data_IF_888941443901
#
_entry.id   IF_888941443901
#
_cell.length_a   1.000
_cell.length_b   1.000
_cell.length_c   1.000
_cell.angle_alpha   90.00
_cell.angle_beta   90.00
_cell.angle_gamma   90.00
#
_symmetry.space_group_name_H-M   'P 1'
#
loop_
_entity.id
_entity.type
_entity.pdbx_description
1 polymer ?
#
# COMPACT_ATOMS: atom_id res chain seq x y z
N UNK A 1 -13.79 -14.67 -6.40
CA UNK A 1 -13.68 -13.65 -7.25
C UNK A 1 -14.94 -13.51 -8.10
N UNK A 2 -15.31 -12.52 -8.01
CA UNK A 2 -17.02 -12.16 -9.02
C UNK A 2 -18.50 -13.02 -8.39
N UNK A 3 -18.53 -14.11 -7.46
CA UNK A 3 -18.77 -14.54 -6.98
C UNK A 3 -18.66 -14.96 -5.58
N UNK A 4 -16.82 -15.02 -5.23
CA UNK A 4 -17.32 -15.53 -3.90
C UNK A 4 -17.06 -14.20 -2.19
N UNK A 5 -17.37 -14.90 -1.39
CA UNK A 5 -17.82 -13.93 -0.52
C UNK A 5 -16.84 -12.86 0.05
N UNK A 6 -16.65 -11.64 -0.71
CA UNK A 6 -15.60 -10.74 -0.03
C UNK A 6 -15.48 -10.47 0.99
N UNK A 7 -13.99 -10.90 1.05
CA UNK A 7 -13.26 -10.94 2.71
C UNK A 7 -13.66 -9.40 3.42
N UNK A 8 -13.82 -9.45 4.58
CA UNK A 8 -14.41 -8.10 5.42
C UNK A 8 -13.00 -7.43 5.56
N UNK A 9 -12.69 -6.34 5.48
CA UNK A 9 -11.44 -5.85 6.08
C UNK A 9 -9.99 -5.97 5.06
N UNK A 10 -10.30 -5.51 3.77
CA UNK A 10 -9.36 -6.01 2.94
C UNK A 10 -9.17 -5.16 1.81
N UNK A 11 -8.15 -5.03 0.66
CA UNK A 11 -7.84 -4.59 -0.25
C UNK A 11 -7.06 -5.17 -1.13
N UNK A 12 -7.49 -5.33 -2.38
CA UNK A 12 -6.74 -6.51 -3.45
C UNK A 12 -6.53 -5.37 -4.77
N UNK A 13 -5.16 -6.16 -5.81
CA UNK A 13 -5.41 -5.93 -6.87
C UNK A 13 -5.62 -7.29 -7.65
N UNK A 14 -6.49 -7.25 -8.87
CA UNK A 14 -6.73 -8.40 -9.12
C UNK A 14 -5.81 -8.65 -10.60
N UNK A 15 -4.64 -9.72 -10.59
CA UNK A 15 -4.25 -9.53 -11.68
C UNK A 15 -5.29 -10.20 -13.15
N UNK A 16 -6.24 -11.02 -12.69
CA UNK A 16 -7.17 -11.61 -13.74
C UNK A 16 -7.61 -10.37 -15.01
N UNK A 17 -8.59 -9.80 -14.15
CA UNK A 17 -9.19 -8.73 -14.77
C UNK A 17 -8.75 -7.17 -14.54
N UNK A 18 -7.78 -7.04 -13.86
CA UNK A 18 -6.99 -5.78 -13.70
C UNK A 18 -7.94 -5.08 -13.29
N UNK A 19 -7.94 -5.04 -11.92
CA UNK A 19 -8.56 -4.02 -11.17
C UNK A 19 -7.97 -3.65 -9.73
N UNK A 20 -8.21 -2.36 -8.93
CA UNK A 20 -8.04 -2.47 -7.65
C UNK A 20 -9.62 -2.56 -7.18
N UNK A 21 -9.65 -3.41 -5.76
CA UNK A 21 -10.70 -3.14 -4.81
C UNK A 21 -10.38 -2.98 -3.40
N UNK A 22 -11.46 -2.74 -3.06
CA UNK A 22 -11.12 -2.43 -1.14
C UNK A 22 -12.82 -2.52 -0.73
N UNK A 23 -12.64 -2.58 0.79
CA UNK A 23 -13.80 -3.00 1.41
C UNK A 23 -14.10 -1.39 2.15
N UNK A 24 -15.15 -0.81 2.49
CA UNK A 24 -15.70 -0.04 2.93
C UNK A 24 -14.83 -0.07 4.13
N UNK A 25 -15.32 -0.44 4.68
CA UNK A 25 -15.02 -1.43 6.16
C UNK A 25 -13.54 -1.16 7.12
N UNK A 26 -12.45 -1.21 5.48
CA UNK A 26 -11.66 -0.89 5.87
C UNK A 26 -10.78 0.43 6.11
N UNK A 27 -11.40 0.57 4.56
CA UNK A 27 -11.19 2.12 4.67
C UNK A 27 -11.55 3.31 5.65
N UNK A 28 -12.80 2.72 5.87
CA UNK A 28 -13.41 3.24 7.07
C UNK A 28 -12.83 2.92 8.91
N UNK A 29 -12.05 1.90 8.88
CA UNK A 29 -11.86 1.49 10.29
C UNK A 29 -9.98 2.28 10.04
N UNK A 30 -9.59 2.35 8.84
CA UNK A 30 -7.69 2.89 9.04
C UNK A 30 -8.47 4.17 9.11
N UNK A 31 -9.16 4.90 8.64
CA UNK A 31 -9.29 6.45 8.65
C UNK A 31 -9.63 7.09 10.04
N UNK A 32 -10.59 6.04 10.57
CA UNK A 32 -10.70 6.53 11.79
C UNK A 32 -9.88 6.31 13.12
N UNK A 33 -8.90 5.18 12.92
CA UNK A 33 -7.63 4.72 13.68
C UNK A 33 -6.29 5.76 13.62
N UNK A 34 -6.09 5.78 12.15
CA UNK A 34 -4.38 6.37 11.84
C UNK A 34 -4.72 7.67 11.39
N UNK A 35 -6.20 8.08 10.30
CA UNK A 35 -6.09 9.38 9.59
C UNK A 35 -6.27 9.34 8.54
N UNK A 36 -6.44 10.29 7.95
CA UNK A 36 -7.11 10.71 6.23
C UNK A 36 -6.13 10.60 5.25
N UNK A 37 -4.87 9.95 6.10
CA UNK A 37 -3.77 9.09 4.55
C UNK A 37 -3.44 7.73 4.11
N UNK A 38 -4.55 7.19 5.29
CA UNK A 38 -4.89 5.69 5.04
C UNK A 38 -5.57 5.48 3.65
N UNK A 39 -7.00 5.54 3.17
CA UNK A 39 -6.95 5.12 2.16
C UNK A 39 -5.92 5.93 0.71
N UNK A 40 -4.97 6.35 0.80
CA UNK A 40 -4.09 6.92 -0.09
C UNK A 40 -3.04 5.55 -0.22
N UNK A 41 -2.59 5.59 1.05
CA UNK A 41 -1.76 4.05 1.23
C UNK A 41 -1.74 2.98 0.76
N UNK A 42 -3.03 2.49 0.98
CA UNK A 42 -3.80 1.30 0.27
C UNK A 42 -3.97 1.27 -1.06
N UNK A 43 -4.76 1.89 -1.72
CA UNK A 43 -4.57 2.05 -3.03
C UNK A 43 -3.31 2.60 -3.71
N UNK A 44 -2.47 3.52 -3.36
CA UNK A 44 -1.14 3.14 -3.85
C UNK A 44 -0.82 1.65 -4.00
N UNK A 45 -0.61 1.29 -2.56
CA UNK A 45 0.07 -0.17 -2.52
C UNK A 45 -0.90 -1.14 -3.83
N UNK A 46 -1.86 -1.21 -3.78
CA UNK A 46 -2.71 -2.00 -4.67
C UNK A 46 -2.09 -1.56 -6.04
N UNK A 47 -2.02 -0.52 -6.58
CA UNK A 47 -1.45 0.19 -7.51
C UNK A 47 -0.26 -0.46 -7.70
N UNK A 48 0.35 -0.52 -7.06
CA UNK A 48 1.96 -1.01 -6.86
C UNK A 48 1.99 -3.03 -7.87
N UNK A 49 0.83 -3.17 -6.84
CA UNK A 49 0.89 -4.90 -7.43
C UNK A 49 0.33 -4.65 -8.99
N UNK A 50 -0.14 -3.60 -9.46
CA UNK A 50 -0.90 -3.87 -10.69
C UNK A 50 0.31 -3.29 -11.48
N UNK A 51 1.17 -3.21 -11.10
CA UNK A 51 2.83 -1.73 -12.07
C UNK A 51 3.37 -3.25 -11.84
N UNK A 52 3.65 -4.28 -10.90
CA UNK A 52 4.22 -5.37 -10.46
C UNK A 52 3.98 -6.45 -11.30
N UNK A 53 2.36 -6.77 -11.74
CA UNK A 53 1.89 -7.51 -12.55
C UNK A 53 1.67 -7.14 -14.57
N UNK A 54 2.13 -6.04 -14.89
CA UNK A 54 2.61 -5.47 -15.66
C UNK A 54 4.21 -5.25 -16.62
N UNK A 55 4.96 -5.37 -14.79
CA UNK A 55 6.55 -5.62 -15.78
C UNK A 55 6.89 -7.04 -15.55
N UNK A 56 6.22 -7.62 -14.99
CA UNK A 56 6.15 -9.11 -15.04
C UNK A 56 7.59 -9.36 -13.73
N UNK A 57 7.31 -8.88 -13.04
CA UNK A 57 8.16 -9.18 -11.67
C UNK A 57 8.58 -10.07 -11.17
N UNK A 58 9.20 -10.96 -11.32
CA UNK A 58 9.22 -12.56 -11.00
C UNK A 58 9.65 -12.30 -9.20
N UNK A 59 8.96 -11.71 -8.27
CA UNK A 59 8.95 -11.55 -7.30
C UNK A 59 8.22 -12.43 -6.42
N UNK A 60 8.22 -13.18 -5.38
CA UNK A 60 7.62 -14.16 -4.26
C UNK A 60 7.61 -13.30 -3.01
N UNK A 61 5.67 -13.58 -2.53
CA UNK A 61 5.98 -13.35 -0.83
C UNK A 61 6.10 -12.26 -0.50
N UNK A 62 7.03 -11.92 0.70
CA UNK A 62 7.14 -10.62 1.13
C UNK A 62 7.92 -9.64 0.22
N UNK A 63 8.95 -10.05 -0.44
CA UNK A 63 9.90 -9.10 -1.08
C UNK A 63 8.44 -8.61 -2.33
N UNK A 64 7.40 -9.32 -2.33
CA UNK A 64 7.34 -8.92 -3.75
C UNK A 64 5.68 -7.68 -2.46
N UNK A 65 4.95 -8.06 -1.40
CA UNK A 65 4.42 -7.09 -0.81
C UNK A 65 5.65 -5.55 -0.88
N UNK A 66 6.59 -5.89 -0.25
CA UNK A 66 7.50 -4.61 0.05
C UNK A 66 7.88 -3.81 -0.91
N UNK A 67 7.94 -4.47 -2.21
CA UNK A 67 8.02 -3.81 -3.62
C UNK A 67 6.77 -2.84 -3.47
N UNK A 68 5.26 -3.61 -3.44
CA UNK A 68 4.61 -2.76 -3.33
C UNK A 68 4.27 -1.47 -2.96
N UNK A 69 5.01 -1.32 -1.16
CA UNK A 69 5.20 -0.34 -0.68
C UNK A 69 6.11 0.82 -0.85
N UNK A 70 6.65 0.18 -1.73
CA UNK A 70 8.00 1.09 -2.60
C UNK A 70 7.32 1.22 -3.25
N UNK A 71 6.65 1.15 -4.28
CA UNK A 71 5.75 1.86 -5.33
C UNK A 71 4.71 2.50 -4.76
N UNK A 72 4.27 2.16 -3.58
CA UNK A 72 3.24 3.15 -2.31
C UNK A 72 3.86 4.78 -2.66
N UNK A 73 5.20 4.57 -2.00
CA UNK A 73 5.82 5.41 -1.34
C UNK A 73 6.11 6.78 -3.12
N UNK A 74 6.86 6.04 -3.72
CA UNK A 74 7.20 6.63 -5.18
C UNK A 74 5.85 7.19 -5.80
N UNK A 75 4.29 6.67 -5.66
CA UNK A 75 3.49 7.19 -6.39
C UNK A 75 2.28 8.48 -5.56
N UNK A 76 2.79 8.55 -4.28
CA UNK A 76 2.40 9.54 -3.09
C UNK A 76 3.06 10.59 -3.60
N UNK A 77 4.71 10.32 -3.62
CA UNK A 77 5.55 11.56 -4.02
C UNK A 77 5.17 11.82 -5.37
N UNK A 78 5.23 11.41 -6.16
CA UNK A 78 4.84 11.55 -7.55
C UNK A 78 3.65 12.53 -7.96
N UNK A 79 2.58 12.08 -6.97
CA UNK A 79 1.24 12.74 -6.90
C UNK A 79 1.58 14.30 -5.96
N UNK A 80 2.32 14.36 -5.53
CA UNK A 80 2.80 15.28 -4.54
C UNK A 80 3.35 16.47 -5.64
N UNK A 81 4.12 15.85 -5.96
CA UNK A 81 5.28 17.13 -7.12
C UNK A 81 4.50 17.39 -7.84
N UNK A 82 3.45 17.01 -8.68
CA UNK A 82 2.64 16.97 -9.94
C UNK A 82 1.60 17.99 -9.08
N UNK A 83 1.30 17.69 -8.17
CA UNK A 83 0.30 18.97 -7.65
C UNK A 83 -1.10 18.15 -7.89
N UNK A 84 -1.11 16.89 -7.79
CA UNK A 84 -2.47 15.90 -7.89
C UNK A 84 -2.86 15.92 -6.77
N UNK A 85 -1.98 15.72 -5.57
CA UNK A 85 -2.06 15.44 -4.01
C UNK A 85 -1.32 16.61 -3.76
N UNK A 86 -2.24 17.01 -2.48
CA UNK A 86 -1.62 17.49 -1.41
C UNK A 86 -1.29 17.43 -0.35
N UNK A 87 -0.48 17.52 0.11
CA UNK A 87 0.55 16.14 1.38
C UNK A 87 0.06 17.93 2.45
N UNK A 88 -0.51 17.05 4.19
CA UNK A 88 -1.03 18.10 4.43
C UNK A 88 0.20 17.99 5.39
N UNK A 89 0.26 18.66 6.90
CA UNK A 89 1.11 18.68 8.21
C UNK A 89 0.27 16.83 9.16
N UNK A 90 1.20 16.40 9.13
CA UNK A 90 0.68 15.16 10.11
C UNK A 90 0.74 13.66 9.05
N UNK A 91 0.57 13.81 7.55
CA UNK A 91 0.01 12.69 6.65
C UNK A 91 1.35 11.49 6.78
N UNK A 92 2.69 11.80 6.93
CA UNK A 92 3.74 11.46 7.54
C UNK A 92 3.52 10.09 8.71
N UNK A 93 3.16 10.95 9.67
CA UNK A 93 3.00 10.60 10.69
C UNK A 93 2.05 9.40 10.85
N UNK A 94 0.97 9.66 10.28
CA UNK A 94 -0.70 9.26 10.35
C UNK A 94 0.01 7.94 9.29
N UNK A 95 0.52 7.83 8.13
CA UNK A 95 0.87 6.99 7.50
C UNK A 95 1.74 5.54 8.39
N UNK A 96 3.17 6.39 9.15
CA UNK A 96 3.68 5.47 9.70
C UNK A 96 3.17 4.43 11.10
N UNK A 97 1.86 5.44 11.86
CA UNK A 97 0.88 5.46 12.99
C UNK A 97 0.08 3.90 12.11
N UNK A 98 -0.49 3.55 10.80
CA UNK A 98 -1.29 3.35 10.39
C UNK A 98 -0.83 2.28 10.20
N UNK A 99 0.56 2.01 9.87
CA UNK A 99 1.16 0.44 9.27
C UNK A 99 1.58 -0.05 10.54
N UNK A 100 1.73 0.89 11.91
CA UNK A 100 1.45 0.12 12.99
C UNK A 100 0.37 -0.34 13.74
N UNK A 101 -0.39 0.34 13.61
CA UNK A 101 -1.60 0.73 14.47
C UNK A 101 -2.60 -1.16 14.00
N UNK A 102 -2.53 -1.28 12.58
CA UNK A 102 -2.90 -1.54 11.57
C UNK A 102 -2.11 -3.72 11.35
N UNK A 103 -1.26 -3.26 11.56
CA UNK A 103 -0.20 -4.31 11.75
C UNK A 103 -1.14 -5.93 12.95
N UNK A 104 -1.63 -4.96 14.23
CA UNK A 104 -1.91 -6.02 15.07
C UNK A 104 -3.54 -6.51 14.58
N UNK A 105 -4.52 -5.77 13.44
CA UNK A 105 -5.57 -6.00 13.75
C UNK A 105 -6.22 -6.92 12.78
N UNK A 106 -5.28 -6.75 11.82
CA UNK A 106 -6.14 -7.39 10.11
C UNK A 106 -5.24 -8.71 10.23
N UNK A 107 -5.82 -9.69 9.29
CA UNK A 107 -4.57 -10.96 8.86
C UNK A 107 -4.40 -10.49 7.75
N UNK A 108 -4.67 -9.17 7.17
CA UNK A 108 -3.42 -8.82 5.78
C UNK A 108 -2.58 -7.91 6.59
N UNK A 109 -2.08 -7.89 7.47
CA UNK A 109 -1.40 -6.91 8.30
C UNK A 109 -0.20 -7.66 8.84
N UNK A 110 -0.25 -9.56 8.73
CA UNK A 110 0.69 -10.58 9.10
C UNK A 110 1.67 -10.12 8.45
N UNK A 111 2.81 -9.97 9.56
CA UNK A 111 4.26 -9.56 9.21
C UNK A 111 4.94 -11.18 8.55
N UNK A 112 3.90 -12.20 8.00
CA UNK A 112 4.74 -13.04 7.66
C UNK A 112 4.10 -12.89 5.84
N UNK A 113 3.07 -12.26 5.67
CA UNK A 113 2.98 -12.26 4.48
C UNK A 113 3.21 -10.89 3.55
N UNK A 114 3.32 -10.00 4.71
CA UNK A 114 3.47 -8.35 4.33
C UNK A 114 4.66 -8.00 4.71
N UNK A 115 5.83 -8.52 5.28
CA UNK A 115 7.00 -7.99 6.04
C UNK A 115 6.77 -7.32 7.19
N UNK A 116 7.67 -7.53 8.18
CA UNK A 116 7.65 -6.38 9.54
C UNK A 116 7.71 -4.89 9.09
N UNK A 117 7.00 -4.20 10.15
CA UNK A 117 6.62 -2.95 9.90
C UNK A 117 7.96 -1.96 9.86
N UNK A 118 9.20 -2.35 9.93
CA UNK A 118 10.34 -1.65 10.06
C UNK A 118 10.69 -1.68 8.59
N UNK A 119 10.28 -3.39 7.66
CA UNK A 119 10.78 -3.45 6.34
C UNK A 119 9.57 -2.59 5.55
N UNK A 120 8.52 -2.55 5.79
CA UNK A 120 7.24 -2.14 4.90
C UNK A 120 7.86 -0.05 4.81
N UNK A 121 8.03 0.34 6.06
CA UNK A 121 8.37 1.86 6.20
C UNK A 121 9.67 2.16 5.30
N UNK A 122 10.67 1.12 5.70
CA UNK A 122 11.88 1.09 4.93
C UNK A 122 11.74 1.22 3.40
N UNK A 123 10.69 0.43 2.91
CA UNK A 123 10.87 0.47 1.78
C UNK A 123 9.42 1.36 0.98
N UNK A 124 8.74 2.17 1.71
CA UNK A 124 8.18 3.12 1.48
C UNK A 124 8.93 4.20 1.39
N UNK A 125 10.05 4.41 2.49
CA UNK A 125 10.36 5.70 2.21
C UNK A 125 12.00 5.42 1.34
N UNK A 126 11.99 4.44 0.61
CA UNK A 126 13.00 3.72 -0.58
C UNK A 126 12.21 4.43 -1.78
N UNK A 127 10.64 4.31 -2.14
CA UNK A 127 10.00 4.98 -2.85
C UNK A 127 10.37 6.56 -3.10
N UNK A 128 9.51 7.30 -1.78
CA UNK A 128 9.03 8.48 -1.61
C UNK A 128 10.89 9.35 -1.74
N UNK A 129 11.82 8.77 -1.36
CA UNK A 129 13.32 9.41 -1.90
C UNK A 129 13.76 8.86 -3.57
N UNK A 130 13.51 8.06 -3.99
CA UNK A 130 14.37 7.44 -5.47
C UNK A 130 13.20 7.72 -6.54
N UNK A 131 11.58 7.53 -6.22
CA UNK A 131 10.67 7.27 -7.39
C UNK A 131 10.60 5.50 -7.71
N UNK A 132 10.26 5.58 -8.45
CA UNK A 132 9.61 4.38 -9.50
C UNK A 132 11.03 3.55 -9.64
N UNK A 133 12.33 4.24 -10.29
CA UNK A 133 13.32 3.38 -10.59
C UNK A 133 14.31 2.64 -9.17
N UNK A 134 13.91 3.73 -8.37
CA UNK A 134 14.29 3.24 -6.94
C UNK A 134 13.90 1.64 -6.76
N UNK A 135 12.86 1.52 -6.61
CA UNK A 135 11.68 0.15 -6.37
C UNK A 135 12.02 -1.14 -7.49
N UNK A 136 12.83 -1.04 -8.46
CA UNK A 136 13.10 -1.73 -9.14
C UNK A 136 14.79 -2.42 -9.19
N UNK A 137 15.36 -1.39 -8.66
CA UNK A 137 16.58 -1.57 -8.30
C UNK A 137 17.01 -2.34 -7.02
#
# INVERSE_FOLDING_TARGET
MGDEPWEKYNAIYCPGDDFVAWSIDYMDMGYILAGDSWPYLIVAHEWGHAVQNRLNVGLRAVAEELQADCFAGATLQGAIKDGTLKWEEGDTDEIISSLQKMGDITPWTNPKDHGDISERISHFDKGVQGGVDSCLA
#
